data_IF_938268362598
#
_entry.id   IF_938268362598
#
_cell.length_a   1.000
_cell.length_b   1.000
_cell.length_c   1.000
_cell.angle_alpha   90.00
_cell.angle_beta   90.00
_cell.angle_gamma   90.00
#
_symmetry.space_group_name_H-M   'P 1'
#
loop_
_entity.id
_entity.type
_entity.pdbx_description
1 polymer ?
#
# COMPACT_ATOMS: atom_id res chain seq x y z
N UNK A 1 46.93 -31.51 5.51
CA UNK A 1 46.68 -30.02 6.50
C UNK A 1 46.54 -28.74 5.16
N UNK A 2 46.90 -28.57 4.36
CA UNK A 2 46.74 -27.55 3.70
C UNK A 2 45.33 -27.17 3.19
N UNK A 3 44.29 -28.38 2.74
CA UNK A 3 43.13 -28.89 2.30
C UNK A 3 42.03 -28.15 3.61
N UNK A 4 42.25 -28.63 4.54
CA UNK A 4 41.26 -28.00 6.09
C UNK A 4 42.16 -26.26 5.79
N UNK A 5 43.23 -25.66 5.46
CA UNK A 5 42.86 -24.71 5.54
C UNK A 5 42.29 -23.98 4.90
N UNK A 6 42.43 -24.05 3.11
CA UNK A 6 41.26 -23.58 2.27
C UNK A 6 39.75 -24.16 2.46
N UNK A 7 39.01 -25.06 3.34
CA UNK A 7 37.93 -25.39 3.45
C UNK A 7 37.52 -24.01 3.84
N UNK A 8 37.28 -22.86 4.65
CA UNK A 8 36.79 -21.83 4.70
C UNK A 8 36.85 -20.93 3.90
N UNK A 9 37.53 -20.81 2.46
CA UNK A 9 37.77 -19.98 1.62
C UNK A 9 36.74 -20.15 0.97
N UNK A 10 36.80 -21.91 0.21
CA UNK A 10 36.00 -22.41 -0.38
C UNK A 10 34.36 -22.33 0.07
N UNK A 11 34.14 -22.55 1.17
CA UNK A 11 32.99 -22.27 1.67
C UNK A 11 32.44 -20.96 1.43
N UNK A 12 33.19 -19.48 1.52
CA UNK A 12 32.82 -18.33 1.45
C UNK A 12 32.62 -18.10 0.36
N UNK A 13 34.03 -18.48 -0.90
CA UNK A 13 33.49 -18.06 -2.10
C UNK A 13 32.09 -19.16 -2.91
N UNK A 14 31.74 -20.35 -2.28
CA UNK A 14 30.48 -21.18 -2.71
C UNK A 14 29.22 -20.53 -2.27
N UNK A 15 28.87 -19.47 -1.39
CA UNK A 15 28.37 -19.09 -1.04
C UNK A 15 28.16 -17.48 -1.81
N UNK A 16 29.14 -16.60 -1.53
CA UNK A 16 29.26 -16.06 -2.94
C UNK A 16 28.70 -16.04 -4.17
N UNK A 17 28.79 -17.00 -4.76
CA UNK A 17 28.31 -17.72 -6.23
C UNK A 17 27.11 -17.92 -6.21
N UNK A 18 26.75 -18.64 -4.89
CA UNK A 18 25.29 -19.03 -4.99
C UNK A 18 24.40 -17.41 -4.50
N UNK A 19 24.58 -16.99 -3.37
CA UNK A 19 24.05 -15.25 -3.88
C UNK A 19 24.16 -14.40 -5.03
N UNK A 20 25.31 -14.81 -5.96
CA UNK A 20 25.25 -13.64 -6.79
C UNK A 20 24.27 -14.57 -7.71
N UNK A 21 24.53 -15.71 -7.94
CA UNK A 21 23.49 -16.45 -8.81
C UNK A 21 22.00 -16.71 -8.52
N UNK A 22 21.31 -16.43 -7.32
CA UNK A 22 20.19 -15.82 -6.86
C UNK A 22 19.60 -14.75 -7.42
N UNK A 23 20.41 -13.45 -7.27
CA UNK A 23 20.31 -12.42 -7.22
C UNK A 23 20.21 -12.33 -8.75
N UNK A 24 20.97 -12.70 -9.52
CA UNK A 24 21.18 -12.79 -10.80
C UNK A 24 19.85 -13.78 -11.23
N UNK A 25 19.41 -14.67 -10.73
CA UNK A 25 18.33 -15.10 -11.60
C UNK A 25 17.30 -14.32 -11.17
N UNK A 26 16.55 -13.58 -9.76
CA UNK A 26 15.62 -13.06 -9.40
C UNK A 26 15.63 -11.67 -10.28
N UNK A 27 16.56 -11.38 -10.87
CA UNK A 27 16.55 -9.63 -11.19
C UNK A 27 16.31 -10.03 -12.89
N UNK A 28 17.01 -11.12 -13.20
CA UNK A 28 16.99 -11.36 -14.82
C UNK A 28 15.53 -12.15 -14.89
N UNK A 29 14.89 -12.83 -14.17
CA UNK A 29 13.83 -13.22 -14.43
C UNK A 29 12.92 -12.40 -15.49
N UNK A 30 11.89 -13.24 -16.34
CA UNK A 30 10.76 -12.80 -17.55
C UNK A 30 9.90 -12.23 -16.69
N UNK A 31 9.54 -10.91 -17.22
CA UNK A 31 8.19 -10.34 -16.31
C UNK A 31 7.80 -9.44 -17.35
N UNK A 32 6.60 -9.49 -16.91
CA UNK A 32 5.51 -8.37 -17.82
C UNK A 32 6.30 -6.86 -17.64
N UNK A 33 6.39 -6.39 -18.57
CA UNK A 33 6.67 -4.15 -17.98
C UNK A 33 5.77 -3.53 -17.86
N UNK A 34 4.29 -4.44 -18.25
CA UNK A 34 3.06 -2.98 -18.60
C UNK A 34 3.15 -2.98 -16.82
N UNK A 35 2.51 -1.45 -16.65
CA UNK A 35 1.97 -0.87 -15.83
C UNK A 35 0.81 -0.69 -15.52
N UNK A 36 -0.19 -0.92 -14.80
CA UNK A 36 -1.73 -0.43 -15.00
C UNK A 36 -1.45 0.88 -13.61
N UNK A 37 -2.12 2.05 -14.19
CA UNK A 37 -2.42 2.96 -13.38
C UNK A 37 -4.05 3.51 -13.42
N UNK A 38 -4.48 4.19 -12.09
CA UNK A 38 -5.47 4.97 -12.48
C UNK A 38 -5.81 6.38 -12.42
N UNK A 39 -6.75 6.78 -13.16
CA UNK A 39 -6.84 7.90 -14.34
C UNK A 39 -8.09 8.59 -13.36
N UNK A 40 -8.65 9.68 -13.86
CA UNK A 40 -9.58 9.86 -12.98
C UNK A 40 -10.61 8.98 -12.68
N UNK A 41 -11.28 9.10 -11.36
CA UNK A 41 -12.91 8.10 -10.62
C UNK A 41 -13.95 9.29 -11.04
N UNK A 42 -14.77 9.64 -11.11
CA UNK A 42 -16.41 10.63 -10.61
C UNK A 42 -17.12 9.93 -10.05
N UNK A 43 -18.01 10.30 -9.57
CA UNK A 43 -18.85 9.99 -8.91
C UNK A 43 -20.24 10.17 -9.03
N UNK A 44 -21.38 10.17 -9.74
CA UNK A 44 -22.23 11.01 -10.22
C UNK A 44 -23.37 10.51 -8.94
N UNK A 45 -24.10 11.47 -7.93
CA UNK A 45 -25.32 10.78 -6.92
C UNK A 45 -26.30 10.66 -7.70
N UNK A 46 -27.05 9.96 -7.66
CA UNK A 46 -28.54 10.19 -7.68
C UNK A 46 -29.40 9.34 -6.58
N UNK A 47 -30.54 9.97 -5.65
CA UNK A 47 -31.26 9.21 -4.65
C UNK A 47 -31.29 7.59 -4.94
N UNK A 48 -31.85 7.21 -6.18
CA UNK A 48 -31.65 5.91 -6.72
C UNK A 48 -30.60 4.80 -7.50
N UNK A 49 -30.04 5.83 -7.85
CA UNK A 49 -28.82 5.47 -8.61
C UNK A 49 -27.43 5.99 -8.63
N UNK A 50 -26.35 5.43 -8.19
CA UNK A 50 -24.87 6.13 -7.92
C UNK A 50 -24.25 5.46 -9.08
N UNK A 51 -23.57 6.70 -10.41
CA UNK A 51 -22.91 6.08 -11.31
C UNK A 51 -21.70 6.26 -11.23
N UNK A 52 -20.80 5.58 -11.41
CA UNK A 52 -19.30 5.80 -11.23
C UNK A 52 -18.28 5.10 -12.55
N UNK A 53 -17.59 6.70 -12.88
CA UNK A 53 -17.00 6.38 -14.22
C UNK A 53 -15.38 6.49 -13.74
N UNK A 54 -14.54 5.61 -13.74
CA UNK A 54 -12.86 6.04 -14.15
C UNK A 54 -12.34 5.59 -15.32
N UNK A 55 -11.38 6.00 -15.04
CA UNK A 55 -10.12 5.39 -16.15
C UNK A 55 -9.11 5.00 -15.59
N UNK A 56 -9.00 3.79 -16.38
CA UNK A 56 -7.82 2.55 -16.13
C UNK A 56 -7.06 2.93 -17.15
N UNK A 57 -5.92 3.26 -16.90
CA UNK A 57 -4.65 3.44 -17.93
C UNK A 57 -3.61 2.52 -18.55
N UNK A 58 -3.01 2.18 -19.26
CA UNK A 58 -2.03 -0.02 -19.18
C UNK A 58 -1.11 1.45 -19.82
N UNK A 59 0.32 1.56 -19.38
CA UNK A 59 1.63 1.93 -20.07
C UNK A 59 2.54 0.26 -20.57
N UNK A 60 3.43 0.88 -21.73
CA UNK A 60 4.04 -0.17 -21.50
C UNK A 60 5.51 1.27 -21.83
N UNK A 61 6.44 0.74 -20.60
CA UNK A 61 7.67 1.64 -20.42
C UNK A 61 8.56 0.78 -21.30
N UNK A 62 8.61 -0.56 -21.77
CA UNK A 62 9.53 -1.14 -22.64
C UNK A 62 9.62 -0.33 -23.76
N UNK A 63 11.13 -0.02 -24.23
CA UNK A 63 11.05 0.45 -25.44
C UNK A 63 10.48 -0.64 -27.05
N UNK A 64 11.08 -1.77 -27.03
CA UNK A 64 11.00 -2.84 -27.70
C UNK A 64 9.54 -4.19 -27.62
N UNK A 65 9.48 -4.81 -26.32
CA UNK A 65 8.36 -5.40 -25.82
C UNK A 65 7.22 -4.93 -26.22
N UNK A 66 6.66 -5.40 -27.21
CA UNK A 66 5.30 -5.77 -27.18
C UNK A 66 4.90 -6.98 -26.39
N UNK A 67 3.38 -6.38 -25.87
CA UNK A 67 2.28 -7.19 -24.49
C UNK A 67 1.04 -7.04 -25.09
N UNK A 68 0.57 -8.34 -24.95
CA UNK A 68 -0.83 -8.64 -25.36
C UNK A 68 -1.41 -8.56 -24.23
N UNK A 69 -3.01 -7.85 -24.15
CA UNK A 69 -4.07 -7.59 -22.89
C UNK A 69 -5.03 -8.40 -23.39
N UNK A 70 -5.03 -9.55 -23.56
CA UNK A 70 -6.06 -10.34 -24.56
C UNK A 70 -7.44 -10.38 -23.38
N UNK A 71 -7.18 -10.10 -22.22
CA UNK A 71 -8.69 -10.01 -21.07
C UNK A 71 -8.42 -9.24 -20.00
N UNK A 72 -9.64 -8.07 -19.97
CA UNK A 72 -9.48 -7.10 -18.78
C UNK A 72 -11.09 -6.93 -18.36
N UNK A 73 -11.21 -6.74 -17.04
CA UNK A 73 -12.40 -6.73 -16.32
C UNK A 73 -12.03 -6.31 -15.17
N UNK A 74 -13.46 -5.43 -14.79
CA UNK A 74 -13.90 -4.82 -13.66
C UNK A 74 -14.54 -5.80 -12.99
N UNK A 75 -14.14 -5.92 -11.24
CA UNK A 75 -15.08 -6.23 -10.52
C UNK A 75 -15.51 -5.42 -9.10
N UNK A 76 -16.68 -4.77 -8.85
CA UNK A 76 -17.07 -4.03 -8.05
C UNK A 76 -16.96 -4.90 -6.76
N UNK A 77 -16.66 -4.27 -5.46
CA UNK A 77 -17.01 -4.78 -4.29
C UNK A 77 -17.60 -3.90 -2.84
N UNK A 78 -18.95 -3.77 -2.36
CA UNK A 78 -19.58 -2.56 -2.31
C UNK A 78 -19.06 -3.01 -1.02
N UNK A 79 -19.09 -1.55 0.19
CA UNK A 79 -18.44 -1.32 1.70
C UNK A 79 -19.62 -0.90 2.35
N UNK A 80 -20.07 -1.17 3.40
CA UNK A 80 -21.17 -0.62 4.14
C UNK A 80 -20.96 -0.76 5.39
N UNK A 81 -22.01 0.00 6.49
CA UNK A 81 -22.36 -0.76 7.64
C UNK A 81 -23.89 -1.62 7.83
N UNK A 82 -24.34 -1.20 6.74
CA UNK A 82 -25.43 -2.56 6.85
C UNK A 82 -25.58 -3.58 5.33
N UNK A 83 -26.27 -4.25 5.79
CA UNK A 83 -26.43 -5.57 4.29
C UNK A 83 -26.74 -4.61 2.94
N UNK A 84 -25.67 -5.16 2.00
CA UNK A 84 -26.17 -4.94 0.68
C UNK A 84 -26.48 -5.17 0.08
N UNK A 85 -27.47 -6.41 0.38
CA UNK A 85 -27.71 -7.45 -0.88
C UNK A 85 -28.99 -7.69 -1.70
N UNK A 86 -29.59 -6.32 -1.52
CA UNK A 86 -30.34 -5.89 -2.45
C UNK A 86 -30.48 -4.84 -3.29
N UNK A 87 -28.96 -4.18 -3.65
CA UNK A 87 -28.40 -3.36 -4.39
C UNK A 87 -28.12 -4.22 -5.39
N UNK A 88 -28.25 -3.80 -6.81
CA UNK A 88 -27.95 -3.98 -7.77
C UNK A 88 -27.23 -3.28 -8.40
N UNK A 89 -25.86 -4.37 -9.36
CA UNK A 89 -24.72 -3.45 -9.25
C UNK A 89 -24.92 -4.60 -11.16
N UNK A 90 -24.35 -3.24 -11.80
CA UNK A 90 -23.72 -2.81 -13.22
C UNK A 90 -22.65 -2.63 -13.60
N UNK A 91 -21.85 -3.35 -14.67
CA UNK A 91 -20.37 -2.69 -14.55
C UNK A 91 -20.14 -3.22 -16.28
N UNK A 92 -19.21 -2.32 -16.84
CA UNK A 92 -19.29 -1.92 -18.03
C UNK A 92 -17.78 -1.60 -17.92
N UNK A 93 -16.62 -2.28 -19.30
CA UNK A 93 -15.90 -2.17 -19.29
C UNK A 93 -15.40 -1.29 -20.69
N UNK A 94 -15.85 -0.30 -21.43
CA UNK A 94 -15.08 0.34 -22.22
C UNK A 94 -13.61 0.42 -22.80
N UNK A 95 -13.30 -0.31 -23.61
CA UNK A 95 -11.66 0.12 -24.69
C UNK A 95 -11.87 1.31 -24.90
N UNK A 96 -10.71 1.80 -24.68
CA UNK A 96 -10.45 3.26 -25.15
C UNK A 96 -8.47 2.70 -25.37
N UNK A 97 -8.64 2.66 -26.92
CA UNK A 97 -7.50 2.28 -27.71
C UNK A 97 -7.11 3.71 -28.32
N UNK A 98 -5.88 3.48 -28.27
CA UNK A 98 -5.36 4.52 -28.85
C UNK A 98 -5.26 4.55 -30.75
N UNK A 99 -5.51 3.59 -31.18
CA UNK A 99 -5.80 3.53 -32.46
C UNK A 99 -6.93 2.74 -33.29
N UNK A 100 -7.80 1.84 -32.34
CA UNK A 100 -9.07 1.03 -32.50
C UNK A 100 -10.27 1.73 -31.77
N UNK A 101 -11.25 1.94 -32.51
CA UNK A 101 -12.46 2.32 -32.02
C UNK A 101 -13.10 1.25 -31.71
N UNK A 102 -14.02 1.63 -30.06
CA UNK A 102 -14.42 0.90 -29.25
C UNK A 102 -15.56 -0.09 -30.13
N UNK A 103 -15.73 -0.81 -29.98
CA UNK A 103 -17.22 -1.83 -30.25
C UNK A 103 -18.35 -1.17 -29.63
N UNK A 104 -19.59 -1.66 -30.54
CA UNK A 104 -20.91 -0.96 -29.83
C UNK A 104 -21.34 -1.74 -28.61
N UNK A 105 -21.27 -2.67 -28.45
CA UNK A 105 -21.45 -3.92 -27.03
C UNK A 105 -20.33 -3.47 -26.00
N UNK A 106 -19.01 -2.86 -26.39
CA UNK A 106 -18.17 -2.14 -25.07
C UNK A 106 -17.27 -3.88 -24.95
N UNK A 107 -17.35 -4.76 -25.47
CA UNK A 107 -16.76 -5.84 -25.73
C UNK A 107 -15.03 -5.74 -25.55
N UNK A 108 -14.18 -6.01 -24.37
CA UNK A 108 -12.94 -6.21 -24.53
C UNK A 108 -12.26 -7.00 -25.68
N UNK A 109 -11.87 -6.72 -26.65
CA UNK A 109 -11.32 -7.34 -27.60
C UNK A 109 -9.48 -7.44 -27.34
N UNK A 110 -8.79 -8.03 -27.65
CA UNK A 110 -7.61 -8.31 -27.20
C UNK A 110 -6.21 -7.46 -27.66
N UNK A 111 -5.80 -6.78 -27.43
CA UNK A 111 -5.17 -5.36 -28.08
C UNK A 111 -3.47 -5.76 -27.36
N UNK A 112 -3.13 -5.08 -28.23
CA UNK A 112 -1.15 -4.71 -28.33
C UNK A 112 -0.89 -3.77 -27.63
N UNK A 113 -0.48 -3.56 -26.40
CA UNK A 113 0.29 -2.22 -25.83
C UNK A 113 2.18 -2.30 -26.56
N UNK A 114 1.67 -1.77 -27.05
CA UNK A 114 3.32 -1.28 -27.90
C UNK A 114 4.33 -0.88 -27.51
N UNK A 115 5.93 -0.91 -27.44
CA UNK A 115 6.84 -0.44 -26.88
C UNK A 115 6.62 1.04 -26.85
N UNK A 116 6.47 2.03 -25.11
CA UNK A 116 6.51 3.28 -25.23
C UNK A 116 5.13 3.71 -25.46
N UNK A 117 4.00 2.99 -25.76
CA UNK A 117 2.90 3.30 -25.84
C UNK A 117 1.61 3.15 -24.70
N UNK A 118 0.76 3.71 -24.75
CA UNK A 118 -0.23 3.18 -23.62
C UNK A 118 -1.72 3.13 -24.22
N UNK A 119 -2.58 2.42 -23.16
CA UNK A 119 -3.85 2.45 -23.85
C UNK A 119 -5.06 2.43 -22.78
N UNK A 120 -6.16 2.60 -22.91
CA UNK A 120 -6.79 2.96 -21.29
C UNK A 120 -8.26 2.16 -21.68
N UNK A 121 -8.85 2.05 -20.76
CA UNK A 121 -10.27 1.40 -20.78
C UNK A 121 -10.71 2.62 -19.49
N UNK A 122 -12.50 2.54 -20.26
CA UNK A 122 -13.02 3.28 -19.07
C UNK A 122 -14.46 2.18 -18.35
N UNK A 123 -14.16 2.52 -16.70
CA UNK A 123 -14.89 1.57 -16.01
C UNK A 123 -16.41 2.44 -15.70
N UNK A 124 -16.96 1.56 -16.28
CA UNK A 124 -18.45 2.35 -15.34
C UNK A 124 -19.04 1.45 -14.50
N UNK A 125 -19.53 1.68 -13.68
CA UNK A 125 -20.56 1.25 -12.20
C UNK A 125 -21.43 1.84 -12.17
N UNK A 126 -22.38 0.88 -12.31
CA UNK A 126 -24.16 1.71 -11.37
C UNK A 126 -24.51 1.03 -10.92
N UNK A 127 -24.84 1.63 -9.66
CA UNK A 127 -25.58 1.17 -8.33
C UNK A 127 -26.79 1.32 -8.39
N UNK A 128 -27.80 0.70 -8.33
CA UNK A 128 -29.53 0.94 -7.78
C UNK A 128 -29.50 -0.10 -6.63
N UNK A 129 -30.57 1.22 -5.88
CA UNK A 129 -31.14 0.85 -4.74
C UNK A 129 -32.04 1.90 -4.30
N UNK A 130 -32.17 1.76 -2.50
CA UNK A 130 -32.98 2.36 -1.73
C UNK A 130 -31.47 2.99 -0.92
N UNK A 131 -31.63 4.13 -0.22
CA UNK A 131 -31.35 4.91 0.83
C UNK A 131 -29.65 4.56 0.61
N UNK A 132 -29.08 4.49 -0.94
CA UNK A 132 -27.62 4.33 -0.60
C UNK A 132 -26.69 5.21 -0.21
N UNK A 133 -26.99 6.61 0.02
CA UNK A 133 -26.00 7.85 1.20
C UNK A 133 -26.07 7.04 2.16
N UNK A 134 -27.11 6.22 3.12
CA UNK A 134 -26.91 5.92 4.11
C UNK A 134 -26.38 4.78 4.67
N UNK A 135 -26.05 4.14 3.16
CA UNK A 135 -25.73 2.26 3.24
C UNK A 135 -24.61 2.45 2.87
N UNK A 136 -24.12 3.39 2.01
CA UNK A 136 -22.84 2.73 1.03
C UNK A 136 -21.87 3.71 1.92
N UNK A 137 -20.52 3.43 1.96
CA UNK A 137 -19.33 3.88 2.45
C UNK A 137 -18.18 3.94 0.92
N UNK A 138 -18.30 2.79 1.09
CA UNK A 138 -16.70 2.56 0.08
C UNK A 138 -17.25 1.75 -1.43
N UNK A 139 -16.64 1.86 -2.36
CA UNK A 139 -16.52 1.07 -3.54
C UNK A 139 -14.99 0.52 -3.70
N UNK A 140 -14.61 -1.13 -3.80
CA UNK A 140 -13.34 -1.70 -4.23
C UNK A 140 -13.85 -2.18 -5.80
N UNK A 141 -12.91 -1.66 -6.63
CA UNK A 141 -13.03 -2.39 -8.06
C UNK A 141 -11.93 -2.94 -8.22
N UNK A 142 -11.96 -4.58 -8.50
CA UNK A 142 -10.83 -5.26 -8.52
C UNK A 142 -10.52 -5.32 -10.39
N UNK A 143 -9.03 -4.97 -10.66
CA UNK A 143 -9.22 -4.57 -12.16
C UNK A 143 -8.34 -6.14 -12.23
N UNK A 144 -9.20 -7.22 -13.14
CA UNK A 144 -8.38 -8.21 -13.37
C UNK A 144 -7.90 -8.28 -14.96
N UNK A 145 -7.02 -8.23 -14.91
CA UNK A 145 -6.67 -8.48 -16.71
C UNK A 145 -5.34 -9.94 -16.83
N UNK A 146 -5.06 -9.93 -18.41
CA UNK A 146 -3.74 -10.67 -18.50
C UNK A 146 -2.46 -10.20 -19.15
N UNK A 147 -1.22 -10.42 -18.47
CA UNK A 147 -0.40 -9.84 -19.48
C UNK A 147 0.12 -10.71 -20.36
N UNK A 148 0.11 -10.88 -21.67
CA UNK A 148 0.79 -12.27 -22.32
C UNK A 148 2.11 -11.84 -23.41
N UNK A 149 3.02 -12.68 -23.25
CA UNK A 149 4.08 -12.09 -23.98
C UNK A 149 5.28 -13.13 -23.91
N UNK A 150 6.58 -12.47 -23.72
CA UNK A 150 7.61 -13.95 -24.73
C UNK A 150 7.71 -14.15 -22.59
N UNK A 151 7.46 -13.55 -21.67
CA UNK A 151 7.26 -14.48 -20.24
C UNK A 151 5.99 -15.41 -20.18
N UNK A 152 5.34 -15.28 -20.86
CA UNK A 152 4.51 -16.34 -20.59
C UNK A 152 2.82 -15.67 -20.70
N UNK A 153 2.13 -16.09 -19.67
CA UNK A 153 0.63 -15.59 -19.19
C UNK A 153 0.55 -15.55 -17.71
N UNK A 154 1.08 -13.98 -17.60
CA UNK A 154 0.64 -13.45 -15.99
C UNK A 154 -1.10 -13.02 -15.86
N UNK A 155 -1.24 -13.93 -15.20
CA UNK A 155 -2.69 -12.82 -14.28
C UNK A 155 -2.77 -12.00 -13.31
N UNK A 156 -3.02 -10.97 -13.52
CA UNK A 156 -2.59 -9.46 -13.18
C UNK A 156 -4.28 -9.14 -12.11
N UNK A 157 -4.26 -8.81 -10.85
CA UNK A 157 -5.01 -8.00 -10.30
C UNK A 157 -5.02 -6.80 -9.67
N UNK A 158 -5.16 -5.62 -9.75
CA UNK A 158 -4.93 -4.72 -9.38
C UNK A 158 -6.19 -3.82 -8.59
N UNK A 159 -6.31 -3.46 -7.75
CA UNK A 159 -7.73 -3.04 -6.85
C UNK A 159 -7.68 -1.38 -6.45
N UNK A 160 -8.56 -0.81 -6.92
CA UNK A 160 -8.21 0.48 -6.76
C UNK A 160 -9.89 0.83 -5.76
N UNK A 161 -9.59 1.90 -4.65
CA UNK A 161 -10.59 1.97 -3.58
C UNK A 161 -11.29 3.51 -4.27
N UNK A 162 -12.12 3.77 -4.33
CA UNK A 162 -13.28 4.76 -4.94
C UNK A 162 -14.11 5.08 -3.28
N UNK A 163 -14.48 6.10 -2.73
CA UNK A 163 -14.61 6.21 -1.39
C UNK A 163 -16.13 7.30 -1.99
N UNK A 164 -17.19 6.84 -1.60
CA UNK A 164 -18.66 7.03 -1.86
C UNK A 164 -19.00 7.99 -0.75
N UNK A 165 -18.71 7.81 0.26
CA UNK A 165 -19.08 9.03 1.41
C UNK A 165 -18.02 9.61 1.92
N UNK A 166 -17.51 11.34 2.36
CA UNK A 166 -16.72 11.84 3.13
C UNK A 166 -16.93 12.35 4.35
N UNK A 167 -16.23 11.66 5.50
CA UNK A 167 -16.96 12.74 6.93
C UNK A 167 -16.61 14.70 6.57
N UNK A 168 -17.51 15.09 7.35
CA UNK A 168 -17.24 16.50 7.05
C UNK A 168 -15.76 16.99 8.31
N UNK A 169 -15.03 17.66 7.47
CA UNK A 169 -14.16 17.95 8.27
C UNK A 169 -14.48 18.26 9.71
N UNK A 170 -13.37 18.00 11.25
CA UNK A 170 -13.89 18.57 12.08
C UNK A 170 -14.45 19.66 12.59
N UNK A 171 -15.47 20.18 13.37
CA UNK A 171 -15.45 21.56 14.08
C UNK A 171 -14.53 22.04 15.25
N UNK A 172 -13.59 22.69 14.85
CA UNK A 172 -12.32 23.22 15.81
C UNK A 172 -13.49 23.49 17.06
N UNK A 173 -14.33 23.96 17.44
CA UNK A 173 -15.05 24.25 18.59
C UNK A 173 -15.90 22.95 19.09
N UNK A 174 -16.18 21.73 18.66
CA UNK A 174 -16.69 20.73 18.56
C UNK A 174 -15.45 19.26 18.97
N UNK A 175 -14.22 19.73 18.59
CA UNK A 175 -13.14 19.02 18.08
C UNK A 175 -12.86 18.11 19.99
N UNK A 176 -13.05 16.76 20.10
CA UNK A 176 -12.83 15.90 21.20
C UNK A 176 -11.18 15.94 21.83
N UNK A 177 -10.42 16.75 22.33
CA UNK A 177 -9.37 16.10 22.42
C UNK A 177 -8.67 15.38 23.55
N UNK A 178 -7.95 14.44 23.72
CA UNK A 178 -7.23 13.71 24.55
C UNK A 178 -5.97 14.64 25.12
N UNK A 179 -6.42 14.67 26.24
CA UNK A 179 -4.91 15.54 27.46
C UNK A 179 -4.05 14.18 27.48
N UNK A 180 -2.52 14.37 27.18
CA UNK A 180 -1.27 13.80 27.38
C UNK A 180 -0.44 14.25 28.15
N UNK A 181 0.79 13.58 28.58
CA UNK A 181 2.15 14.52 29.16
C UNK A 181 2.32 15.45 28.38
N UNK A 182 2.34 16.65 28.49
CA UNK A 182 2.47 17.35 27.71
C UNK A 182 2.42 17.94 26.55
N UNK A 183 1.05 17.25 25.90
CA UNK A 183 0.21 17.43 24.90
C UNK A 183 -1.10 17.30 25.20
N UNK A 184 -2.07 17.57 24.15
CA UNK A 184 -3.22 17.44 23.74
C UNK A 184 -3.26 16.52 22.33
N UNK A 185 -3.74 15.58 22.15
CA UNK A 185 -4.17 14.88 20.68
C UNK A 185 -5.64 14.86 19.89
N UNK A 186 -5.67 14.60 18.97
CA UNK A 186 -6.83 14.96 18.37
C UNK A 186 -6.68 13.76 17.26
N UNK A 187 -7.52 12.96 17.06
CA UNK A 187 -7.72 12.18 16.07
C UNK A 187 -8.46 12.52 15.02
N UNK A 188 -8.27 12.41 14.25
CA UNK A 188 -9.04 13.54 12.85
C UNK A 188 -9.66 12.41 11.57
N UNK A 189 -10.90 11.97 12.22
CA UNK A 189 -11.57 11.13 10.82
C UNK A 189 -11.31 11.70 9.38
N UNK A 190 -11.11 10.50 8.41
CA UNK A 190 -11.14 10.67 7.42
C UNK A 190 -12.19 9.70 6.55
N UNK A 191 -12.32 9.57 5.29
CA UNK A 191 -12.79 8.50 4.02
C UNK A 191 -11.38 7.50 4.10
N UNK A 192 -12.07 6.53 4.26
CA UNK A 192 -10.94 5.19 3.32
C UNK A 192 -10.46 5.85 2.51
N UNK A 193 -8.32 5.96 2.81
CA UNK A 193 -7.59 6.43 1.75
C UNK A 193 -7.21 5.46 0.50
N UNK A 194 -7.04 6.23 -0.34
CA UNK A 194 -6.86 5.23 -1.38
C UNK A 194 -5.81 6.03 -2.16
N UNK A 195 -5.15 4.78 -3.65
CA UNK A 195 -4.71 5.44 -4.78
C UNK A 195 -5.06 6.70 -5.65
N UNK A 196 -6.48 6.85 -5.60
CA UNK A 196 -6.87 8.28 -5.80
C UNK A 196 -6.72 9.45 -5.27
N UNK A 197 -6.66 9.55 -3.69
CA UNK A 197 -6.04 9.95 -3.01
C UNK A 197 -4.69 11.29 -3.59
N UNK A 198 -5.01 12.07 -2.94
CA UNK A 198 -3.79 13.33 -3.24
C UNK A 198 -3.46 13.82 -1.58
N UNK A 199 -2.31 13.25 -1.06
CA UNK A 199 -1.92 13.47 0.62
C UNK A 199 -1.90 14.88 0.76
N UNK A 200 -1.77 15.72 -0.15
CA UNK A 200 -1.64 16.90 0.23
C UNK A 200 -3.00 17.81 0.37
N UNK A 201 -4.03 17.37 -0.39
CA UNK A 201 -5.62 17.61 -0.55
C UNK A 201 -6.05 17.23 1.20
N UNK A 202 -6.00 15.95 0.83
CA UNK A 202 -6.61 14.82 2.23
C UNK A 202 -5.72 15.86 3.25
N UNK A 203 -4.87 16.25 3.77
CA UNK A 203 -4.69 17.06 4.69
C UNK A 203 -4.80 18.54 5.35
N UNK A 204 -5.23 19.14 4.05
CA UNK A 204 -5.81 20.19 4.03
C UNK A 204 -7.35 20.26 4.26
N UNK A 205 -8.16 19.16 3.28
CA UNK A 205 -9.11 18.96 3.79
C UNK A 205 -9.81 18.58 5.26
N UNK A 206 -9.23 18.13 5.68
CA UNK A 206 -9.31 17.17 6.94
C UNK A 206 -8.92 17.95 8.39
N UNK A 207 -7.49 18.61 8.26
CA UNK A 207 -6.77 18.85 9.72
C UNK A 207 -6.61 20.48 9.47
N UNK A 208 -6.87 21.23 8.44
CA UNK A 208 -6.14 22.94 8.50
C UNK A 208 -6.90 23.16 8.93
N UNK A 209 -8.37 23.15 9.28
CA UNK A 209 -9.25 23.97 10.05
C UNK A 209 -8.87 24.02 11.73
N UNK A 210 -8.22 23.26 12.13
CA UNK A 210 -8.11 22.46 13.48
C UNK A 210 -6.74 22.90 13.89
N UNK A 211 -5.73 22.67 12.94
CA UNK A 211 -3.84 23.62 13.24
C UNK A 211 -4.02 24.46 13.29
N UNK A 212 -3.29 24.64 14.80
CA UNK A 212 -2.12 25.75 15.05
C UNK A 212 -0.88 26.24 14.85
N UNK A 213 -0.46 26.97 15.11
CA UNK A 213 0.87 27.38 15.04
C UNK A 213 1.89 26.16 16.27
N UNK A 214 2.17 25.84 16.02
CA UNK A 214 3.40 24.83 16.87
C UNK A 214 2.91 23.24 16.66
N UNK A 215 1.35 22.89 16.10
CA UNK A 215 0.96 21.98 16.06
C UNK A 215 1.74 20.64 15.25
N UNK A 216 2.03 19.66 15.50
CA UNK A 216 2.48 18.33 14.64
C UNK A 216 1.66 17.32 14.20
N UNK A 217 0.88 17.44 12.91
CA UNK A 217 0.26 16.67 12.03
C UNK A 217 0.94 15.30 11.97
N UNK A 218 0.12 14.57 12.28
CA UNK A 218 0.76 12.75 12.13
C UNK A 218 0.04 11.97 11.23
N UNK A 219 0.57 10.83 10.47
CA UNK A 219 0.03 10.25 9.48
C UNK A 219 0.53 8.78 9.38
N UNK A 220 -0.53 8.05 9.58
CA UNK A 220 -0.16 6.81 9.68
C UNK A 220 0.34 6.06 8.65
N UNK A 221 1.51 5.33 9.12
CA UNK A 221 2.14 4.72 8.19
C UNK A 221 1.18 3.72 6.83
N UNK A 222 0.70 2.95 7.01
CA UNK A 222 -0.03 2.34 6.37
C UNK A 222 -1.19 2.56 4.69
N UNK A 223 -1.88 3.84 5.45
CA UNK A 223 -2.53 4.82 4.96
C UNK A 223 -1.98 5.54 3.65
N UNK A 224 -0.53 6.04 4.42
CA UNK A 224 0.71 6.75 3.45
C UNK A 224 1.16 5.86 2.26
N UNK A 225 1.05 4.66 2.60
CA UNK A 225 1.64 3.83 1.79
C UNK A 225 0.50 3.55 1.13
N UNK A 226 -0.69 2.67 1.12
CA UNK A 226 -1.86 2.76 0.69
C UNK A 226 -2.06 4.41 -0.63
N UNK A 227 -2.00 5.45 0.09
CA UNK A 227 -2.29 6.45 -1.03
C UNK A 227 -1.13 6.12 -1.86
N UNK A 228 0.43 5.95 -1.49
CA UNK A 228 1.29 5.79 -2.50
C UNK A 228 1.20 4.20 -3.81
N UNK A 229 0.07 3.54 -3.23
CA UNK A 229 -0.51 2.53 -4.14
C UNK A 229 0.81 1.22 -4.44
N UNK A 230 1.13 1.10 -2.45
CA UNK A 230 2.08 0.32 -2.23
C UNK A 230 1.61 -0.75 -1.54
N UNK A 231 0.42 -1.42 -2.44
CA UNK A 231 0.16 -2.66 -1.45
C UNK A 231 -0.79 -3.68 -3.50
N UNK A 232 -0.53 -4.84 -2.83
CA UNK A 232 -0.67 -5.68 -3.80
C UNK A 232 -1.60 -6.83 -3.16
N UNK A 233 -2.59 -7.63 -3.83
CA UNK A 233 -3.29 -9.09 -3.18
C UNK A 233 -2.11 -10.00 -3.30
N UNK A 234 -2.26 -10.97 -2.45
CA UNK A 234 -1.42 -12.27 -2.09
C UNK A 234 -1.01 -13.13 -3.75
N UNK A 235 -2.17 -12.93 -4.15
CA UNK A 235 -2.56 -13.70 -5.79
C UNK A 235 -1.12 -12.91 -7.00
N UNK A 236 -0.89 -11.68 -6.77
CA UNK A 236 0.28 -11.52 -7.50
C UNK A 236 1.30 -11.71 -7.53
N UNK A 237 1.40 -12.37 -6.15
CA UNK A 237 2.61 -12.87 -4.85
C UNK A 237 2.98 -14.40 -5.76
N UNK A 238 4.87 -14.47 -6.74
CA UNK A 238 4.67 -16.02 -6.62
C UNK A 238 5.82 -15.95 -5.73
N UNK A 239 5.31 -17.11 -5.00
CA UNK A 239 6.58 -17.39 -3.72
C UNK A 239 7.33 -18.26 -4.42
N UNK A 240 8.78 -18.00 -4.06
CA UNK A 240 9.55 -18.81 -4.46
C UNK A 240 10.48 -19.77 -3.94
N UNK A 241 10.34 -21.05 -3.84
CA UNK A 241 11.34 -21.98 -2.32
C UNK A 241 12.35 -21.19 -1.72
N UNK A 242 12.66 -20.37 -1.75
CA UNK A 242 13.56 -19.47 -1.02
C UNK A 242 12.96 -19.02 0.11
N UNK A 243 11.41 -17.79 0.03
CA UNK A 243 10.30 -17.34 0.55
C UNK A 243 9.94 -18.54 1.65
N UNK A 244 9.20 -19.73 0.97
CA UNK A 244 9.39 -20.66 1.62
C UNK A 244 9.57 -21.99 2.81
N UNK A 245 10.81 -21.85 2.42
CA UNK A 245 11.50 -22.09 3.35
C UNK A 245 12.03 -21.13 4.48
N UNK A 246 12.23 -20.08 4.26
CA UNK A 246 12.63 -19.36 5.09
C UNK A 246 11.87 -18.54 6.29
N UNK A 247 10.52 -18.44 5.72
CA UNK A 247 9.19 -18.09 6.59
C UNK A 247 8.93 -18.84 7.67
N UNK A 248 8.66 -19.95 7.91
CA UNK A 248 8.79 -20.85 8.66
C UNK A 248 9.43 -20.57 9.90
N UNK A 249 10.41 -19.85 9.84
CA UNK A 249 11.66 -19.64 10.96
C UNK A 249 11.07 -18.30 12.31
N UNK A 250 10.23 -17.75 11.55
CA UNK A 250 9.39 -16.31 12.44
C UNK A 250 8.24 -16.25 13.01
N UNK A 251 7.92 -15.82 14.23
CA UNK A 251 7.07 -16.19 14.80
C UNK A 251 5.71 -15.98 14.32
N UNK A 252 4.77 -16.94 14.66
CA UNK A 252 3.23 -17.12 13.47
C UNK A 252 2.73 -15.73 13.37
N UNK A 253 2.91 -15.24 14.20
CA UNK A 253 2.10 -13.91 14.17
C UNK A 253 3.04 -12.45 13.22
N UNK A 254 3.93 -12.75 12.73
CA UNK A 254 4.81 -12.14 12.14
C UNK A 254 4.25 -12.03 10.49
N UNK A 255 4.03 -11.12 9.97
CA UNK A 255 3.70 -10.90 8.56
C UNK A 255 4.56 -11.70 7.74
N UNK A 256 5.69 -12.02 8.00
CA UNK A 256 7.15 -12.51 7.18
C UNK A 256 7.38 -13.85 7.67
N UNK A 257 6.44 -14.14 8.12
CA UNK A 257 5.74 -15.71 8.61
C UNK A 257 5.36 -16.46 7.88
N UNK A 258 4.80 -15.86 6.47
CA UNK A 258 4.30 -16.28 4.98
C UNK A 258 5.03 -16.32 3.98
N UNK A 259 4.41 -16.73 3.25
CA UNK A 259 6.23 -17.37 2.53
C UNK A 259 5.73 -15.65 1.00
N UNK A 260 4.07 -15.84 0.81
CA UNK A 260 3.78 -14.69 0.27
C UNK A 260 4.60 -12.79 0.60
N UNK A 261 4.46 -12.82 2.40
CA UNK A 261 5.33 -11.64 2.86
C UNK A 261 6.30 -11.35 3.13
N UNK A 262 6.73 -12.70 3.14
CA UNK A 262 9.17 -13.04 2.92
C UNK A 262 9.22 -12.50 1.45
N UNK A 263 8.10 -13.05 0.88
CA UNK A 263 8.51 -13.52 -1.38
C UNK A 263 8.67 -11.84 -1.84
N UNK A 264 7.36 -10.79 -0.65
CA UNK A 264 7.07 -9.54 -0.75
C UNK A 264 8.69 -8.29 -0.56
N UNK A 265 8.92 -9.13 0.87
CA UNK A 265 10.53 -8.53 1.02
C UNK A 265 11.36 -9.29 0.14
N UNK A 266 11.70 -10.08 -0.50
CA UNK A 266 12.49 -10.56 -1.55
C UNK A 266 12.48 -9.64 -2.49
N UNK A 267 11.23 -9.37 -2.99
CA UNK A 267 11.10 -8.63 -4.58
C UNK A 267 11.92 -6.94 -4.09
N UNK A 268 11.29 -6.51 -3.03
CA UNK A 268 11.80 -5.44 -2.35
C UNK A 268 13.41 -5.37 -2.28
N UNK A 269 14.20 -6.19 -1.97
CA UNK A 269 15.75 -5.68 -1.54
C UNK A 269 16.44 -7.29 -2.09
N UNK A 270 15.78 -8.07 -2.62
CA UNK A 270 16.86 -8.94 -3.02
C UNK A 270 16.88 -10.45 -2.76
N UNK A 271 16.91 -11.77 -3.12
CA UNK A 271 16.97 -12.77 -2.20
C UNK A 271 18.34 -12.72 -1.56
N UNK A 272 19.54 -12.34 -2.35
CA UNK A 272 20.74 -12.43 -1.71
C UNK A 272 20.77 -11.56 0.12
N UNK A 273 19.98 -10.40 0.00
CA UNK A 273 20.36 -9.76 1.04
C UNK A 273 19.38 -10.55 2.19
N UNK A 274 18.21 -10.47 1.83
CA UNK A 274 17.33 -11.94 2.88
C UNK A 274 18.03 -13.34 3.15
N UNK A 275 18.72 -13.73 2.14
CA UNK A 275 19.12 -15.02 2.44
C UNK A 275 20.40 -14.29 3.68
N UNK A 276 21.10 -13.58 3.25
CA UNK A 276 22.06 -13.00 4.58
C UNK A 276 21.67 -12.34 5.65
N UNK A 277 20.53 -11.49 5.75
CA UNK A 277 19.86 -11.25 6.75
C UNK A 277 19.79 -12.35 7.28
N UNK A 278 19.14 -13.66 7.40
CA UNK A 278 18.61 -14.90 7.77
C UNK A 278 19.79 -15.35 8.76
N UNK A 279 20.81 -15.77 7.80
CA UNK A 279 21.87 -16.41 8.02
C UNK A 279 22.50 -15.56 9.35
N UNK A 280 22.71 -14.61 9.19
CA UNK A 280 23.48 -13.55 9.79
C UNK A 280 22.33 -13.20 11.30
N UNK A 281 21.58 -12.97 10.65
CA UNK A 281 20.37 -12.31 12.17
C UNK A 281 20.05 -13.98 12.84
N UNK A 282 20.35 -15.46 12.72
CA UNK A 282 20.32 -16.17 13.37
C UNK A 282 21.45 -16.28 14.23
N UNK A 283 22.19 -15.97 13.42
CA UNK A 283 24.17 -16.18 14.33
C UNK A 283 23.68 -14.91 15.81
N UNK A 284 23.30 -13.81 15.22
CA UNK A 284 23.45 -12.94 16.14
C UNK A 284 22.33 -13.46 17.02
N UNK A 285 21.61 -13.77 16.67
CA UNK A 285 19.81 -14.39 18.25
C UNK A 285 21.14 -15.39 18.91
N UNK A 286 21.90 -16.20 18.25
CA UNK A 286 22.33 -17.67 18.98
C UNK A 286 23.39 -16.56 20.63
N UNK A 287 24.38 -15.05 19.69
CA UNK A 287 24.97 -14.15 20.61
C UNK A 287 24.12 -13.65 21.34
N UNK A 288 23.07 -13.82 21.88
CA UNK A 288 21.89 -12.75 22.40
C UNK A 288 21.46 -11.57 21.51
N UNK A 289 21.59 -11.06 20.82
CA UNK A 289 21.78 -9.93 19.82
C UNK A 289 20.43 -10.17 19.27
N UNK A 290 19.35 -9.74 19.42
CA UNK A 290 17.85 -9.52 18.99
C UNK A 290 17.61 -8.43 17.92
N UNK A 291 17.00 -9.09 16.99
CA UNK A 291 16.19 -8.13 15.81
C UNK A 291 17.74 -8.40 14.64
N UNK A 292 18.59 -8.63 14.56
CA UNK A 292 19.70 -8.69 13.42
C UNK A 292 18.90 -9.19 12.21
N UNK A 293 18.29 -9.89 11.61
CA UNK A 293 17.87 -10.02 10.81
C UNK A 293 16.69 -8.63 10.18
N UNK A 294 15.99 -8.16 10.52
CA UNK A 294 15.15 -6.82 10.35
C UNK A 294 16.04 -5.57 9.91
N UNK A 295 17.62 -5.61 11.22
CA UNK A 295 18.51 -4.84 10.87
C UNK A 295 19.03 -4.90 9.12
N UNK A 296 19.60 -5.91 9.09
CA UNK A 296 20.22 -6.44 7.75
C UNK A 296 19.28 -6.41 6.58
N UNK A 297 18.00 -6.97 6.64
CA UNK A 297 17.30 -6.73 5.61
C UNK A 297 16.90 -5.87 5.41
N UNK A 298 16.71 -4.66 6.19
CA UNK A 298 16.21 -3.14 5.65
C UNK A 298 14.81 -2.75 6.56
N UNK A 299 14.68 -1.40 6.67
CA UNK A 299 13.84 -1.00 7.22
C UNK A 299 12.18 -0.96 7.01
N UNK A 300 12.08 -1.50 5.30
CA UNK A 300 10.81 -2.12 5.05
C UNK A 300 10.36 -3.98 5.58
N UNK A 301 11.37 -4.61 5.90
CA UNK A 301 11.27 -5.66 6.76
C UNK A 301 10.31 -5.97 7.61
N UNK A 302 10.80 -4.17 8.51
CA UNK A 302 9.59 -3.87 9.40
C UNK A 302 7.96 -3.43 9.37
N UNK A 303 8.13 -3.13 8.05
CA UNK A 303 6.82 -2.66 7.76
C UNK A 303 5.57 -3.47 6.30
N UNK A 304 6.29 -4.16 6.00
CA UNK A 304 5.33 -4.98 5.42
C UNK A 304 4.29 -5.93 6.52
N UNK A 305 3.26 -5.57 6.23
CA UNK A 305 1.90 -6.17 6.81
C UNK A 305 1.32 -7.04 5.61
N UNK A 306 1.11 -8.19 6.28
CA UNK A 306 0.44 -9.26 5.41
C UNK A 306 -0.80 -9.58 5.94
N UNK A 307 -1.94 -9.97 4.78
CA UNK A 307 -3.37 -9.78 5.12
C UNK A 307 -3.35 -10.45 6.63
N UNK A 308 -4.64 -9.60 7.16
CA UNK A 308 -5.48 -9.65 7.98
C UNK A 308 -5.23 -8.15 8.69
N UNK A 309 -3.70 -7.35 8.43
CA UNK A 309 -3.11 -6.76 8.72
C UNK A 309 -3.46 -4.76 8.88
N UNK A 310 -4.61 -4.83 7.81
CA UNK A 310 -5.28 -3.85 7.53
C UNK A 310 -6.74 -3.73 7.70
N UNK A 311 -7.27 -2.39 7.78
CA UNK A 311 -9.20 -1.96 7.82
C UNK A 311 -9.57 -2.56 5.75
N UNK A 312 -10.39 -3.09 5.90
CA UNK A 312 -11.14 -3.52 4.90
C UNK A 312 -11.29 -2.51 3.28
N UNK A 313 -11.18 -2.65 2.66
CA UNK A 313 -10.93 -4.11 1.43
C UNK A 313 -9.04 -4.15 1.96
N UNK A 314 -8.43 -3.31 2.22
CA UNK A 314 -6.83 -3.89 2.35
C UNK A 314 -6.15 -4.91 3.20
N UNK A 315 -7.14 -5.77 4.36
CA UNK A 315 -7.21 -6.49 4.87
C UNK A 315 -7.00 -8.18 4.19
N UNK A 316 -7.38 -8.34 2.76
CA UNK A 316 -7.13 -9.12 1.79
C UNK A 316 -5.69 -8.67 0.89
N UNK A 317 -5.00 -7.79 1.17
CA UNK A 317 -3.53 -7.45 0.98
C UNK A 317 -2.57 -7.37 1.57
N UNK A 318 -1.39 -7.72 0.78
CA UNK A 318 -0.31 -7.27 1.20
C UNK A 318 0.65 -5.76 1.32
N UNK A 319 0.33 -4.93 2.20
CA UNK A 319 0.95 -3.81 2.18
C UNK A 319 2.03 -3.41 2.59
N UNK A 320 2.76 -2.65 2.05
CA UNK A 320 4.44 -2.67 2.13
C UNK A 320 4.41 -1.25 2.88
N UNK A 321 5.66 -0.81 3.41
CA UNK A 321 6.39 0.42 3.94
C UNK A 321 6.14 1.61 2.83
N UNK A 322 6.06 2.80 3.13
CA UNK A 322 5.65 3.74 2.69
C UNK A 322 7.20 4.38 1.91
N UNK A 323 7.51 4.47 0.80
CA UNK A 323 8.23 5.30 0.08
C UNK A 323 8.91 6.41 0.29
N UNK A 324 10.13 6.74 0.38
CA UNK A 324 10.37 7.98 0.64
C UNK A 324 10.27 9.06 1.72
N UNK A 325 9.80 8.16 2.70
CA UNK A 325 8.82 8.99 4.09
C UNK A 325 9.09 10.71 4.49
N UNK A 326 10.50 10.62 4.30
CA UNK A 326 10.95 12.14 4.49
C UNK A 326 10.91 13.05 3.86
N UNK A 327 11.01 12.91 2.40
CA UNK A 327 10.78 14.04 1.29
C UNK A 327 9.14 14.18 1.85
N UNK A 328 8.33 13.10 1.56
CA UNK A 328 6.75 13.09 1.82
C UNK A 328 6.89 14.06 2.87
N UNK A 329 7.09 14.04 4.51
CA UNK A 329 7.14 14.88 5.03
C UNK A 329 7.32 16.62 5.03
N UNK A 330 8.37 16.39 4.48
CA UNK A 330 9.05 17.79 4.33
C UNK A 330 8.48 18.56 3.19
N UNK A 331 7.77 17.79 2.11
CA UNK A 331 6.84 18.67 1.52
C UNK A 331 5.64 19.20 2.53
N UNK A 332 4.99 18.48 2.60
CA UNK A 332 3.78 18.49 3.46
C UNK A 332 3.79 19.38 4.38
N UNK A 333 4.91 19.51 5.45
CA UNK A 333 4.95 20.54 6.00
C UNK A 333 5.42 21.52 5.24
N UNK A 334 6.26 21.76 4.32
CA UNK A 334 6.03 22.98 3.63
C UNK A 334 4.53 23.41 3.52
N UNK A 335 3.84 23.19 2.36
CA UNK A 335 2.99 23.57 1.78
C UNK A 335 1.80 23.50 3.40
N UNK A 336 1.59 22.47 4.55
CA UNK A 336 0.47 23.08 5.65
C UNK A 336 1.40 24.45 6.24
N UNK A 337 2.42 24.22 6.47
CA UNK A 337 2.94 25.63 7.60
C UNK A 337 2.98 24.60 9.05
N UNK A 338 3.18 23.64 8.86
CA UNK A 338 2.86 22.67 10.43
C UNK A 338 4.04 21.81 10.41
N UNK A 339 4.44 21.30 11.30
CA UNK A 339 5.38 20.21 11.55
C UNK A 339 4.30 18.84 10.96
N UNK A 340 5.12 18.04 10.13
CA UNK A 340 4.28 16.38 10.18
C UNK A 340 5.30 15.11 10.00
N UNK A 341 4.70 14.36 10.66
CA UNK A 341 4.90 13.35 10.90
C UNK A 341 4.36 11.81 10.20
N UNK A 342 5.30 10.97 9.83
CA UNK A 342 4.66 9.60 9.32
C UNK A 342 5.45 8.65 10.36
N UNK A 343 4.13 7.98 11.31
CA UNK A 343 3.89 6.81 12.59
C UNK A 343 3.82 6.14 12.37
N UNK A 344 4.41 4.65 12.88
CA UNK A 344 3.68 3.46 12.79
C UNK A 344 3.41 3.15 14.40
N UNK A 345 2.14 2.67 14.94
CA UNK A 345 1.84 3.00 15.95
C UNK A 345 0.54 1.55 16.20
N UNK A 346 1.51 0.87 17.25
CA UNK A 346 0.33 -0.22 17.68
C UNK A 346 -0.22 0.15 19.05
N UNK A 347 -1.12 -0.99 19.22
CA UNK A 347 -1.91 -1.27 20.72
C UNK A 347 -1.20 -1.52 21.88
N UNK A 348 0.19 -2.40 21.51
CA UNK A 348 1.21 -2.67 22.24
C UNK A 348 2.26 -1.46 23.46
N UNK A 349 2.09 -0.78 22.83
CA UNK A 349 2.06 0.89 23.15
C UNK A 349 3.89 1.02 22.39
N UNK A 350 4.08 0.49 21.36
CA UNK A 350 5.34 0.44 20.86
C UNK A 350 4.83 1.63 19.59
N UNK A 351 5.69 2.88 19.49
CA UNK A 351 5.72 4.52 19.08
C UNK A 351 6.95 3.97 18.24
N UNK A 352 7.21 4.30 16.55
CA UNK A 352 8.25 4.27 15.83
C UNK A 352 7.81 5.55 14.82
N UNK A 353 8.80 6.30 15.03
CA UNK A 353 8.50 7.51 13.73
C UNK A 353 9.40 7.67 12.87
N UNK A 354 8.83 6.95 11.80
CA UNK A 354 9.56 7.03 10.73
C UNK A 354 9.91 8.08 9.81
N UNK A 355 9.29 9.17 9.50
CA UNK A 355 10.26 10.20 9.66
C UNK A 355 9.53 11.28 10.03
N UNK A 356 9.76 12.85 10.59
CA UNK A 356 9.30 14.01 10.75
C UNK A 356 10.15 14.75 9.96
N UNK A 357 9.51 16.51 9.92
CA UNK A 357 9.90 17.25 9.02
C UNK A 357 10.63 18.01 10.09
N UNK A 358 11.98 18.84 9.56
CA UNK A 358 12.65 19.38 11.12
C UNK A 358 11.94 20.50 11.67
N UNK A 359 11.96 20.17 13.02
CA UNK A 359 11.85 20.57 13.94
C UNK A 359 10.82 20.36 14.59
N UNK A 360 10.32 19.35 14.12
CA UNK A 360 9.83 18.26 15.49
C UNK A 360 9.82 17.41 16.84
N UNK A 361 9.38 17.59 17.85
CA UNK A 361 10.00 17.15 18.91
C UNK A 361 9.22 15.59 18.91
N UNK A 362 10.13 14.74 18.58
CA UNK A 362 10.23 13.22 18.01
C UNK A 362 9.83 12.39 19.74
N UNK A 363 10.76 12.90 20.68
CA UNK A 363 10.50 12.62 22.32
C UNK A 363 8.61 13.10 22.46
N UNK A 364 8.15 14.16 22.34
CA UNK A 364 6.85 14.56 22.60
C UNK A 364 5.91 13.28 21.69
N UNK A 365 6.74 13.32 20.47
CA UNK A 365 5.82 12.10 19.63
C UNK A 365 5.71 10.59 19.50
N UNK A 366 6.44 10.61 20.32
CA UNK A 366 6.73 8.96 21.19
C UNK A 366 5.94 9.08 22.72
N UNK A 367 6.10 9.70 22.95
CA UNK A 367 4.90 9.93 24.15
C UNK A 367 3.95 10.14 23.98
N UNK A 368 3.31 11.28 23.05
CA UNK A 368 1.83 11.42 22.61
C UNK A 368 1.30 10.28 21.90
N UNK A 369 1.55 9.57 21.16
CA UNK A 369 1.32 8.36 20.69
C UNK A 369 1.51 6.95 20.83
N UNK A 370 1.72 6.90 22.21
CA UNK A 370 2.09 5.74 22.68
C UNK A 370 0.48 5.12 23.21
N UNK A 371 -0.68 5.73 23.66
CA UNK A 371 -1.82 5.28 23.95
C UNK A 371 -2.37 4.99 22.75
N UNK A 372 -2.02 4.84 21.35
CA UNK A 372 -2.46 4.71 20.60
C UNK A 372 -4.30 5.82 20.04
N UNK A 373 -3.89 7.00 19.96
CA UNK A 373 -4.83 7.99 19.88
C UNK A 373 -5.71 8.05 18.66
N UNK A 374 -5.00 7.50 17.33
CA UNK A 374 -5.39 7.17 16.17
C UNK A 374 -6.83 5.72 16.29
N UNK A 375 -6.68 5.08 17.06
CA UNK A 375 -7.52 3.41 17.62
C UNK A 375 -7.34 2.69 16.45
N UNK A 376 -7.99 1.61 16.25
CA UNK A 376 -7.65 0.72 15.23
C UNK A 376 -8.46 0.65 14.16
N UNK A 377 -8.29 0.22 13.01
CA UNK A 377 -8.59 -0.17 11.47
C UNK A 377 -10.30 0.25 11.75
N UNK A 378 -11.07 0.21 12.14
CA UNK A 378 -12.67 0.44 11.94
C UNK A 378 -13.23 2.31 12.35
N UNK A 379 -12.15 2.65 13.08
CA UNK A 379 -12.18 3.95 13.37
C UNK A 379 -12.17 5.43 12.60
N UNK A 380 -11.14 5.04 11.31
CA UNK A 380 -10.78 5.26 9.91
C UNK A 380 -10.34 7.34 10.26
N UNK A 381 -9.35 6.94 11.75
CA UNK A 381 -8.65 8.25 12.09
C UNK A 381 -7.24 7.74 11.70
N UNK A 382 -6.91 8.05 10.15
CA UNK A 382 -5.31 7.83 10.11
C UNK A 382 -4.59 8.83 10.37
N UNK A 383 -5.18 10.09 10.23
CA UNK A 383 -4.14 11.55 10.75
C UNK A 383 -4.43 11.75 12.85
N UNK A 384 -3.23 12.22 12.88
CA UNK A 384 -3.53 12.76 14.61
C UNK A 384 -2.60 14.13 14.87
N UNK A 385 -3.89 14.81 15.03
CA UNK A 385 -2.78 16.52 15.64
C UNK A 385 -2.47 15.98 17.09
N UNK A 386 -0.88 16.44 17.09
CA UNK A 386 -0.30 16.43 18.38
C UNK A 386 -0.19 17.70 19.00
N UNK A 387 -0.63 18.47 19.90
CA UNK A 387 -0.60 20.06 20.31
C UNK A 387 0.19 19.97 21.70
N UNK A 388 1.70 20.65 20.99
CA UNK A 388 2.25 20.78 22.42
C UNK A 388 1.87 21.40 23.40
N UNK A 389 1.61 21.40 24.42
CA UNK A 389 1.18 22.31 25.49
C UNK A 389 2.78 23.41 26.27
N UNK A 390 2.32 24.06 25.98
CA UNK A 390 2.80 25.95 25.72
C UNK A 390 3.36 25.69 27.66
#
# INVERSE_FOLDING_TARGET
MKFLQSLPLLLALGLGLLLLWLEARHRLRPKSPLELSFGPWNLARNPSCYRINGLVCIGNPHAQMEVFVPELRAKPCLLGSNSLKDLKISTEVMPLHGDEDSRPDNYWFAYIVKGLKKTQARVSICIEGEDLEQRLDSLWVDIHWVNYGPFGRLKRRQGVLVPLKHPAPLDPEAAKWREGENCSVLAVPTHLLGVLDNLEEVLHKYASAILKPGDILTIAESPLAVIQGRYHHPSQVEPSALARLLCRVFHPTSSLATACGLQSLIDLVGPARVLMAWLLGALLKVVGIKGGFYRLAGPQARLIDDVTGSTPPYDQTIVLGPENPKAVVDLMAASLGHGVAVVDVNDLGRVKVLAASSGCDLDLLERALRPNPAGNANERTPLVVVRPRS
#
